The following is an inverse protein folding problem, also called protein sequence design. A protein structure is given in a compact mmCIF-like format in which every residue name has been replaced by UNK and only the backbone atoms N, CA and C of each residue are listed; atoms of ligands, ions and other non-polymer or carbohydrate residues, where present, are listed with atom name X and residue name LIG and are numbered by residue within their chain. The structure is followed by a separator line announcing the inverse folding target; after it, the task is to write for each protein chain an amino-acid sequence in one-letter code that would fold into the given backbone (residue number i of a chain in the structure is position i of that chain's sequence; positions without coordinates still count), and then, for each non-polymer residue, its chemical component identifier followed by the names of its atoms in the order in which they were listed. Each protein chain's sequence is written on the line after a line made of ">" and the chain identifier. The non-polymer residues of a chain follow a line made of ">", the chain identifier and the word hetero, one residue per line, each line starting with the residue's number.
data_IF_408046183366
#
_entry.id   IF_408046183366
#
_cell.length_a   1.000
_cell.length_b   1.000
_cell.length_c   1.000
_cell.angle_alpha   90.00
_cell.angle_beta   90.00
_cell.angle_gamma   90.00
#
_symmetry.space_group_name_H-M   'P 1'
#
loop_
_entity.id
_entity.type
_entity.pdbx_description
1 polymer ?
#
# COMPACT_ATOMS: atom_id res chain seq x y z
N UNK A 1 47.37 21.86 10.65
CA UNK A 1 46.78 20.36 10.18
C UNK A 1 45.00 20.43 10.43
N UNK A 2 44.34 20.94 9.44
CA UNK A 2 42.89 21.20 9.57
C UNK A 2 42.05 20.00 9.05
N UNK A 3 40.91 19.09 10.14
CA UNK A 3 40.19 17.93 9.95
C UNK A 3 39.76 18.19 8.35
N UNK A 4 39.99 17.38 7.30
CA UNK A 4 39.23 17.03 6.27
C UNK A 4 37.88 16.34 6.79
N UNK A 5 37.11 17.07 6.75
CA UNK A 5 35.50 16.57 7.21
C UNK A 5 35.32 16.12 6.31
N UNK A 6 35.05 14.33 6.04
CA UNK A 6 34.38 13.60 5.27
C UNK A 6 32.83 13.76 5.50
N UNK A 7 32.44 14.46 4.00
CA UNK A 7 31.31 14.08 4.09
C UNK A 7 30.44 13.23 3.99
N UNK A 8 29.43 12.92 5.24
CA UNK A 8 28.99 10.94 4.67
C UNK A 8 27.97 11.44 3.62
N UNK A 9 28.05 10.21 2.90
CA UNK A 9 26.93 10.08 1.94
C UNK A 9 25.60 9.57 2.10
N UNK A 10 24.96 10.36 2.83
CA UNK A 10 23.27 10.28 2.98
C UNK A 10 22.97 9.75 1.72
N UNK A 11 22.75 8.55 1.91
CA UNK A 11 21.46 7.47 1.30
C UNK A 11 20.34 7.70 1.39
N UNK A 12 19.41 8.52 0.34
CA UNK A 12 18.56 9.35 0.69
C UNK A 12 17.89 7.63 0.07
N UNK A 13 17.15 7.23 1.25
CA UNK A 13 16.36 5.94 0.65
C UNK A 13 14.78 6.37 1.14
N UNK A 14 14.00 5.81 0.24
CA UNK A 14 12.63 6.02 0.63
C UNK A 14 12.48 4.49 2.15
N UNK A 15 12.05 4.57 3.04
CA UNK A 15 11.88 3.50 3.89
C UNK A 15 10.42 2.91 3.95
N UNK A 16 10.18 3.82 3.73
CA UNK A 16 8.41 3.45 3.42
C UNK A 16 7.67 4.41 2.36
N UNK A 17 6.40 3.57 1.95
CA UNK A 17 5.37 4.08 1.30
C UNK A 17 3.98 3.80 1.80
N UNK A 18 3.27 5.23 1.76
CA UNK A 18 1.74 5.28 2.77
C UNK A 18 0.92 5.34 1.70
N UNK A 19 0.06 4.58 1.23
CA UNK A 19 -0.75 4.59 0.24
C UNK A 19 -2.50 3.95 0.73
N UNK A 20 -3.42 4.65 0.39
CA UNK A 20 -4.73 4.44 0.82
C UNK A 20 -5.44 4.55 -0.35
N UNK A 21 -5.81 3.33 -0.44
CA UNK A 21 -7.67 3.60 -2.02
C UNK A 21 -8.58 3.04 -1.01
N UNK A 22 -9.56 3.24 -1.86
CA UNK A 22 -11.13 3.09 -1.23
C UNK A 22 -11.64 1.75 -2.79
N UNK A 23 -11.05 0.87 -2.59
CA UNK A 23 -11.57 -0.35 -4.00
C UNK A 23 -13.18 -0.94 -3.12
N UNK A 24 -13.60 -0.22 -2.01
CA UNK A 24 -14.95 -1.07 -2.17
C UNK A 24 -16.08 0.10 -2.63
N UNK A 25 -15.76 1.55 -3.02
CA UNK A 25 -16.74 1.99 -3.51
C UNK A 25 -16.73 1.80 -5.09
N UNK A 26 -15.84 1.59 -5.87
CA UNK A 26 -16.15 1.26 -7.30
C UNK A 26 -15.83 -0.29 -7.49
N UNK A 27 -15.87 -1.47 -6.86
CA UNK A 27 -16.59 -2.48 -6.48
C UNK A 27 -17.98 -2.41 -6.48
N UNK A 28 -18.63 -1.35 -5.42
CA UNK A 28 -19.80 -1.59 -5.06
C UNK A 28 -20.69 -0.87 -6.59
N UNK A 29 -20.54 0.02 -6.97
CA UNK A 29 -20.75 0.07 -8.61
C UNK A 29 -20.69 -0.59 -9.30
N UNK A 30 -19.41 -1.65 -9.38
CA UNK A 30 -19.54 -2.45 -10.50
C UNK A 30 -20.46 -3.66 -10.31
N UNK A 31 -20.29 -4.17 -9.00
CA UNK A 31 -20.65 -5.46 -8.75
C UNK A 31 -22.73 -5.26 -8.33
N UNK A 32 -22.96 -4.44 -7.59
CA UNK A 32 -24.01 -3.74 -7.11
C UNK A 32 -24.65 -4.65 -5.85
N UNK A 33 -23.84 -5.23 -4.97
CA UNK A 33 -23.88 -5.54 -3.86
C UNK A 33 -22.23 -5.44 -3.17
N UNK A 34 -22.75 -5.60 -1.66
CA UNK A 34 -21.76 -5.59 -0.60
C UNK A 34 -21.13 -7.31 -0.74
N UNK A 35 -22.35 -8.52 -0.97
CA UNK A 35 -21.87 -9.78 -0.62
C UNK A 35 -21.34 -10.00 -2.11
N UNK A 36 -21.47 -9.54 -2.93
CA UNK A 36 -20.19 -9.79 -3.95
C UNK A 36 -18.98 -9.15 -4.40
N UNK A 37 -18.90 -8.00 -3.32
CA UNK A 37 -17.90 -7.68 -3.44
C UNK A 37 -16.80 -8.06 -2.35
N UNK A 38 -18.01 -8.62 -1.11
CA UNK A 38 -16.92 -9.82 -0.18
C UNK A 38 -16.73 -11.14 -1.12
N UNK A 39 -17.63 -11.46 -1.96
CA UNK A 39 -16.90 -12.64 -2.71
C UNK A 39 -15.93 -12.85 -3.30
N UNK A 40 -15.81 -11.12 -4.16
CA UNK A 40 -14.44 -10.95 -5.25
C UNK A 40 -13.29 -10.93 -4.25
N UNK A 41 -13.65 -10.10 -3.07
CA UNK A 41 -12.20 -10.76 -1.93
C UNK A 41 -11.97 -11.73 -1.04
N UNK A 42 -12.93 -12.89 -1.34
CA UNK A 42 -12.94 -13.92 -0.83
C UNK A 42 -11.74 -14.61 -1.41
N UNK A 43 -10.42 -15.11 -0.32
CA UNK A 43 -9.14 -15.70 -0.51
C UNK A 43 -8.53 -14.89 -1.42
N UNK A 44 -8.70 -13.36 -1.35
CA UNK A 44 -7.66 -12.66 -2.20
C UNK A 44 -6.70 -12.05 -1.12
N UNK A 45 -5.45 -11.84 -1.78
CA UNK A 45 -4.30 -11.78 -1.23
C UNK A 45 -4.27 -10.25 -1.19
N UNK A 46 -5.12 -9.54 -1.61
CA UNK A 46 -5.48 -7.85 -1.56
C UNK A 46 -6.35 -7.80 -0.44
N UNK A 47 -6.24 -6.74 0.44
CA UNK A 47 -7.95 -6.11 1.12
C UNK A 47 -8.88 -5.28 0.27
N UNK A 48 -9.66 -4.79 0.61
CA UNK A 48 -10.28 -3.70 0.00
C UNK A 48 -9.57 -2.49 0.41
N UNK A 49 -8.86 -2.26 0.94
CA UNK A 49 -7.70 -1.18 1.23
C UNK A 49 -6.65 -1.08 0.39
N UNK A 50 -6.37 -1.58 -0.41
CA UNK A 50 -4.98 -1.88 -1.03
C UNK A 50 -3.77 -2.60 -0.48
N UNK A 51 -4.22 -3.63 0.56
CA UNK A 51 -3.28 -4.25 1.49
C UNK A 51 -2.97 -5.38 1.22
N UNK A 52 -1.54 -5.93 0.97
CA UNK A 52 -1.34 -7.23 0.91
C UNK A 52 -1.94 -8.15 2.25
N UNK A 53 -2.13 -9.31 2.08
CA UNK A 53 -2.79 -9.83 3.11
C UNK A 53 -1.23 -10.97 3.15
N UNK A 54 -0.74 -11.05 4.56
CA UNK A 54 0.37 -11.66 5.04
C UNK A 54 1.81 -11.23 5.01
N UNK A 55 2.18 -9.64 4.60
CA UNK A 55 2.87 -9.03 4.98
C UNK A 55 3.19 -8.02 6.42
#
# INVERSE_FOLDING_TARGET
>A
MVPVARKAVATDKVVSIYSQADMLTPMLNLLGSLEDVSCAFYKARVTPDCRFVGA
#
